data_IF_483380419175
#
_entry.id   IF_483380419175
#
_cell.length_a   1.000
_cell.length_b   1.000
_cell.length_c   1.000
_cell.angle_alpha   90.00
_cell.angle_beta   90.00
_cell.angle_gamma   90.00
#
_symmetry.space_group_name_H-M   'P 1'
#
loop_
_entity.id
_entity.type
_entity.pdbx_description
1 polymer ?
#
# COMPACT_ATOMS: atom_id res chain seq x y z
N UNK A 1 -23.82 3.86 -0.73
CA UNK A 1 -22.34 4.23 -1.29
C UNK A 1 -21.75 4.10 -0.25
N UNK A 2 -21.24 2.89 0.30
CA UNK A 2 -20.22 2.17 1.66
C UNK A 2 -18.80 3.54 1.38
N UNK A 3 -18.87 4.18 2.79
CA UNK A 3 -17.43 4.83 2.28
C UNK A 3 -16.33 4.14 3.50
N UNK A 4 -15.38 3.38 2.45
CA UNK A 4 -14.60 2.96 3.64
C UNK A 4 -13.76 3.44 3.73
N UNK A 5 -13.69 4.16 5.17
CA UNK A 5 -12.73 4.92 5.70
C UNK A 5 -11.42 4.39 6.14
N UNK A 6 -10.40 4.64 4.77
CA UNK A 6 -9.18 4.27 5.04
C UNK A 6 -8.02 5.02 6.19
N UNK A 7 -7.94 4.41 7.26
CA UNK A 7 -6.97 5.51 7.86
C UNK A 7 -5.28 4.85 7.19
N UNK A 8 -4.85 5.76 6.41
CA UNK A 8 -3.66 6.04 6.57
C UNK A 8 -2.32 6.58 7.14
N UNK A 9 -1.70 5.60 7.78
CA UNK A 9 -0.50 6.29 8.82
C UNK A 9 0.67 6.50 7.91
N UNK A 10 1.65 7.58 7.87
CA UNK A 10 2.79 8.14 7.22
C UNK A 10 3.80 7.36 7.52
N UNK A 11 4.57 6.53 6.82
CA UNK A 11 5.38 6.10 7.29
C UNK A 11 6.81 7.14 6.45
N UNK A 12 8.04 6.72 6.85
CA UNK A 12 9.74 6.89 5.94
C UNK A 12 9.41 5.55 5.42
N UNK A 13 9.48 6.52 4.04
CA UNK A 13 9.86 5.57 2.57
C UNK A 13 10.69 4.26 2.75
N UNK A 14 11.85 4.19 3.59
CA UNK A 14 12.97 3.46 4.37
C UNK A 14 12.02 2.51 5.54
N UNK A 15 11.13 2.71 5.72
CA UNK A 15 10.40 1.60 6.73
C UNK A 15 9.33 0.54 6.40
N UNK A 16 8.84 0.89 4.62
CA UNK A 16 8.05 -0.01 3.83
C UNK A 16 8.73 -1.13 3.94
N UNK A 17 7.94 -2.25 3.30
CA UNK A 17 8.42 -3.54 3.35
C UNK A 17 9.38 -3.41 1.97
N UNK A 18 10.64 -4.48 2.40
CA UNK A 18 12.15 -4.64 1.45
C UNK A 18 11.78 -4.98 0.25
N UNK A 19 10.81 -5.58 0.05
CA UNK A 19 10.37 -6.12 -1.52
C UNK A 19 9.52 -4.74 -2.26
N UNK A 20 8.93 -4.39 -1.94
CA UNK A 20 8.25 -3.13 -2.30
C UNK A 20 9.35 -2.10 -2.20
N UNK A 21 9.98 -1.49 -1.41
CA UNK A 21 11.15 -0.74 -1.38
C UNK A 21 12.28 -1.03 -2.38
N UNK A 22 12.75 -1.89 -2.83
CA UNK A 22 13.29 -2.69 -4.09
C UNK A 22 12.61 -2.87 -4.91
N UNK A 23 11.66 -2.15 -5.57
CA UNK A 23 10.64 -2.24 -6.87
C UNK A 23 10.35 -0.47 -6.89
N UNK A 24 10.54 0.21 -6.22
CA UNK A 24 10.07 1.52 -6.41
C UNK A 24 10.74 2.54 -7.63
N UNK A 25 12.43 1.79 -7.90
CA UNK A 25 13.02 2.61 -9.09
C UNK A 25 13.53 4.00 -8.34
N UNK A 26 14.67 4.48 -9.14
CA UNK A 26 15.10 5.40 -8.66
C UNK A 26 14.38 6.82 -9.33
N UNK A 27 14.32 8.01 -8.73
CA UNK A 27 14.86 8.13 -7.27
C UNK A 27 13.46 8.23 -5.97
N UNK A 28 14.21 7.68 -4.94
CA UNK A 28 13.26 7.15 -3.74
C UNK A 28 12.75 8.47 -3.35
N UNK A 29 13.67 9.78 -3.54
CA UNK A 29 12.90 10.62 -2.90
C UNK A 29 11.34 11.41 -3.45
N UNK A 30 10.98 11.12 -4.66
CA UNK A 30 9.85 11.16 -4.96
C UNK A 30 8.85 10.53 -4.76
N UNK A 31 8.81 9.31 -3.76
CA UNK A 31 8.16 8.67 -3.41
C UNK A 31 7.82 9.03 -1.94
N UNK A 32 6.28 8.85 -1.60
CA UNK A 32 6.01 8.75 -0.01
C UNK A 32 5.50 7.12 0.17
N UNK A 33 5.21 7.00 1.34
CA UNK A 33 4.96 5.98 2.51
C UNK A 33 3.89 5.88 3.44
N UNK A 34 2.96 5.09 3.24
CA UNK A 34 1.85 4.81 3.94
C UNK A 34 2.02 3.61 4.39
N UNK A 35 1.36 3.25 6.17
CA UNK A 35 0.34 1.92 6.54
C UNK A 35 -1.07 1.99 6.28
N UNK A 36 -1.29 0.96 6.40
CA UNK A 36 -2.94 0.71 6.69
C UNK A 36 -3.02 -0.60 7.30
N UNK A 37 -3.62 -0.19 8.43
CA UNK A 37 -3.95 -1.63 9.17
C UNK A 37 -5.44 -2.04 9.00
N UNK A 38 -6.29 -3.35 8.29
CA UNK A 38 -6.65 -3.64 7.94
C UNK A 38 -7.91 -3.91 9.66
N UNK A 39 -8.85 -3.83 10.20
CA UNK A 39 -9.44 -3.93 11.31
C UNK A 39 -10.82 -4.69 10.87
N UNK A 40 -10.62 -6.06 11.49
CA UNK A 40 -12.37 -6.76 11.53
C UNK A 40 -12.92 -5.83 12.10
N UNK A 41 -14.51 -6.16 11.95
CA UNK A 41 -15.35 -5.28 12.78
C UNK A 41 -15.50 -5.89 14.28
N UNK A 42 -14.65 -6.60 14.77
CA UNK A 42 -14.52 -7.27 15.81
C UNK A 42 -13.32 -6.49 16.64
N UNK A 43 -12.59 -5.16 15.74
CA UNK A 43 -11.39 -4.52 16.36
C UNK A 43 -10.49 -5.29 16.58
N UNK A 44 -10.13 -6.50 16.09
CA UNK A 44 -8.94 -6.99 15.88
C UNK A 44 -8.53 -7.11 14.75
N UNK A 45 -6.86 -6.82 14.78
CA UNK A 45 -6.08 -6.79 13.41
C UNK A 45 -5.17 -8.45 13.87
N UNK A 46 -5.61 -8.97 12.38
CA UNK A 46 -4.88 -10.19 12.15
C UNK A 46 -3.58 -9.78 11.82
N UNK A 47 -2.30 -10.91 11.89
CA UNK A 47 -1.63 -10.54 11.35
C UNK A 47 -0.80 -10.46 10.09
N UNK A 48 -2.21 -10.96 8.89
CA UNK A 48 -2.10 -9.88 7.61
C UNK A 48 -2.51 -9.24 7.74
N UNK A 49 -2.84 -8.25 7.98
CA UNK A 49 -3.51 -7.08 8.54
C UNK A 49 -2.65 -5.86 7.87
N UNK A 50 -1.02 -5.78 8.36
CA UNK A 50 -0.72 -4.56 8.05
C UNK A 50 -0.30 -4.85 6.30
N UNK A 51 -0.27 -3.52 5.43
CA UNK A 51 -0.06 -3.20 4.45
C UNK A 51 0.91 -1.91 4.32
N UNK A 52 1.55 -1.93 3.63
CA UNK A 52 2.22 -1.05 3.04
C UNK A 52 2.17 -0.52 1.67
N UNK A 53 2.14 0.69 1.47
CA UNK A 53 1.54 1.79 0.54
C UNK A 53 3.02 2.27 -0.20
N UNK A 54 3.15 2.64 -1.41
CA UNK A 54 4.24 4.20 -1.86
C UNK A 54 3.15 4.97 -2.59
N UNK A 55 3.47 6.26 -2.93
CA UNK A 55 2.92 6.81 -3.86
C UNK A 55 3.72 7.63 -4.86
N UNK A 56 3.42 7.97 -6.10
CA UNK A 56 4.43 8.70 -6.77
C UNK A 56 3.47 9.73 -7.19
N UNK A 57 3.41 11.00 -7.07
CA UNK A 57 2.63 12.23 -7.06
C UNK A 57 2.72 12.47 -9.10
N UNK A 58 3.62 12.88 -9.77
CA UNK A 58 3.89 13.40 -10.51
C UNK A 58 3.76 12.04 -11.58
N UNK A 59 4.11 10.65 -11.04
CA UNK A 59 3.70 9.54 -11.69
C UNK A 59 2.45 9.13 -12.10
N UNK A 60 1.58 9.41 -10.71
CA UNK A 60 -0.12 9.07 -10.68
C UNK A 60 -0.12 7.37 -10.53
N UNK A 61 1.04 6.82 -9.83
CA UNK A 61 1.82 5.45 -9.47
C UNK A 61 1.63 5.33 -8.03
N UNK A 62 0.68 4.15 -7.72
CA UNK A 62 1.00 3.71 -6.50
C UNK A 62 1.40 2.22 -6.25
N UNK A 63 1.81 1.65 -4.95
CA UNK A 63 2.46 0.55 -4.98
C UNK A 63 1.68 0.08 -3.95
N UNK A 64 1.02 -1.51 -3.50
CA UNK A 64 0.73 -1.70 -2.36
C UNK A 64 1.29 -3.29 -2.13
N UNK A 65 1.51 -3.37 -0.70
CA UNK A 65 1.96 -4.77 -0.59
C UNK A 65 1.74 -5.39 0.83
N UNK A 66 1.33 -6.60 0.77
CA UNK A 66 0.84 -6.70 2.70
C UNK A 66 1.77 -7.52 2.96
N UNK A 67 1.59 -6.84 4.30
CA UNK A 67 3.24 -7.30 5.24
C UNK A 67 2.73 -8.72 5.92
N UNK A 68 3.43 -9.72 5.03
CA UNK A 68 2.87 -10.97 5.80
C UNK A 68 4.18 -11.87 5.56
N UNK A 69 4.20 -12.67 6.96
CA UNK A 69 5.32 -13.42 7.11
C UNK A 69 5.31 -14.79 6.19
N UNK A 70 5.95 -14.48 4.86
CA UNK A 70 5.88 -15.86 3.22
C UNK A 70 6.42 -15.31 2.47
N UNK A 71 7.10 -16.86 1.58
CA UNK A 71 7.27 -16.73 0.65
C UNK A 71 6.94 -15.75 -0.52
N UNK A 72 6.12 -15.46 -0.75
CA UNK A 72 5.07 -14.89 -2.03
C UNK A 72 4.08 -13.42 -1.40
N UNK A 73 5.47 -12.67 -1.22
CA UNK A 73 4.76 -11.50 -1.18
C UNK A 73 5.09 -10.62 -2.91
N UNK A 74 4.01 -10.53 -3.46
CA UNK A 74 4.09 -9.50 -4.21
C UNK A 74 3.56 -8.63 -4.46
N UNK A 75 4.03 -7.27 -5.24
CA UNK A 75 3.95 -5.76 -5.08
C UNK A 75 2.74 -6.05 -6.06
N UNK A 76 1.80 -4.97 -5.60
CA UNK A 76 0.76 -4.57 -6.51
C UNK A 76 1.09 -3.06 -6.89
N UNK A 77 1.00 -3.10 -8.37
CA UNK A 77 1.04 -1.60 -8.69
C UNK A 77 -0.37 -1.12 -9.53
N UNK A 78 -0.31 -0.06 -9.14
CA UNK A 78 -1.40 0.55 -10.05
C UNK A 78 -1.40 1.91 -10.52
N UNK A 79 -2.34 2.69 -11.53
CA UNK A 79 -2.50 3.96 -11.82
C UNK A 79 -2.94 4.58 -10.32
N UNK A 80 -2.61 5.52 -9.62
CA UNK A 80 -3.53 5.97 -8.70
C UNK A 80 -2.78 7.33 -8.29
N UNK A 81 -4.28 8.20 -8.03
CA UNK A 81 -3.96 10.31 -8.01
C UNK A 81 -3.74 9.88 -6.54
N UNK A 82 -3.95 9.43 -5.79
CA UNK A 82 -3.69 9.48 -3.93
C UNK A 82 -2.95 8.13 -3.98
N UNK A 83 -2.62 7.87 -2.58
CA UNK A 83 -2.52 6.78 -1.55
C UNK A 83 -3.50 5.93 -1.42
N UNK A 84 -4.61 6.87 -1.49
CA UNK A 84 -5.81 5.98 -0.90
C UNK A 84 -6.75 5.45 -1.81
N UNK A 85 -6.65 5.73 -2.45
CA UNK A 85 -7.20 5.42 -4.30
C UNK A 85 -6.74 4.10 -4.55
N UNK A 86 -5.14 4.04 -4.68
CA UNK A 86 -3.76 2.71 -4.40
C UNK A 86 -4.27 1.63 -3.33
N UNK A 87 -4.35 1.95 -2.52
CA UNK A 87 -5.41 1.07 -1.30
C UNK A 87 -6.68 0.62 -1.55
N UNK A 88 -7.48 1.44 -1.78
CA UNK A 88 -8.73 1.31 -2.99
C UNK A 88 -8.72 0.26 -3.59
N UNK A 89 -7.72 0.20 -4.93
CA UNK A 89 -7.83 -0.60 -6.03
C UNK A 89 -7.41 -1.63 -5.57
N UNK A 90 -6.50 -1.90 -4.78
CA UNK A 90 -5.67 -3.27 -4.03
C UNK A 90 -6.91 -3.89 -3.35
N UNK A 91 -7.71 -3.18 -2.82
CA UNK A 91 -8.89 -3.79 -1.51
C UNK A 91 -9.56 -4.25 -2.80
N UNK A 92 -10.59 -3.46 -3.53
CA UNK A 92 -11.52 -4.20 -4.79
C UNK A 92 -11.01 -4.77 -5.82
N UNK A 93 -9.96 -5.06 -6.03
CA UNK A 93 -9.12 -6.25 -6.90
C UNK A 93 -8.97 -5.50 -8.53
N UNK A 94 -8.97 -4.30 -8.32
CA UNK A 94 -8.84 -3.46 -9.60
C UNK A 94 -7.27 -2.95 -10.13
N UNK A 95 -6.77 -4.21 -9.79
CA UNK A 95 -5.17 -3.81 -10.11
C UNK A 95 -5.13 -4.38 -11.19
N UNK A 96 -4.14 -3.75 -11.97
CA UNK A 96 -3.39 -3.91 -13.44
C UNK A 96 -2.33 -4.59 -13.23
N UNK A 97 -2.25 -6.17 -13.34
CA UNK A 97 -0.83 -6.87 -13.31
C UNK A 97 0.10 -6.53 -14.41
#
# INVERSE_FOLDING_TARGET
>A
MMTIDFELRSLDITEIDPVLFADLGTPEREWTAWEHVCSTENGRAEVLSKLHICHHASARRGGVIAVASGPFRTVAWTYAETPEEALRRYLTDEIID
#
